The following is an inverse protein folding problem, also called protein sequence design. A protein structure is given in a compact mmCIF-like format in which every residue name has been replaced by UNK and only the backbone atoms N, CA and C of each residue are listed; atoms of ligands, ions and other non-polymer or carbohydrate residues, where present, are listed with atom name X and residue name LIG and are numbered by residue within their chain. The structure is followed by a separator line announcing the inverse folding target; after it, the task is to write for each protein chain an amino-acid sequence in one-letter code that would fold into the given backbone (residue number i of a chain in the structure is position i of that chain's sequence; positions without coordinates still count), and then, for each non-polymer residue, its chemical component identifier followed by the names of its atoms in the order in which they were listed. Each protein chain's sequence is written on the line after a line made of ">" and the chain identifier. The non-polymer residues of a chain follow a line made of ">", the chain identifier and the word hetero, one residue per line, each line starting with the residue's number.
data_IF_299021919461
#
_entry.id   IF_299021919461
#
_cell.length_a   1.000
_cell.length_b   1.000
_cell.length_c   1.000
_cell.angle_alpha   90.00
_cell.angle_beta   90.00
_cell.angle_gamma   90.00
#
_symmetry.space_group_name_H-M   'P 1'
#
loop_
_entity.id
_entity.type
_entity.pdbx_description
1 polymer ?
#
# COMPACT_ATOMS: atom_id res chain seq x y z
N UNK A 1 -6.62 3.75 10.90
CA UNK A 1 -5.66 4.66 10.55
C UNK A 1 -5.92 5.08 9.18
N UNK A 2 -5.78 6.72 9.23
CA UNK A 2 -6.42 7.65 8.62
C UNK A 2 -5.35 7.40 7.29
N UNK A 3 -5.64 8.26 6.00
CA UNK A 3 -4.88 8.26 5.12
C UNK A 3 -2.94 8.72 5.15
N UNK A 4 -3.04 9.84 6.45
CA UNK A 4 -1.86 10.40 6.61
C UNK A 4 -0.89 9.54 7.65
N UNK A 5 -1.59 8.31 8.28
CA UNK A 5 -0.66 6.90 8.91
C UNK A 5 -0.22 6.33 7.77
N UNK A 6 -1.32 5.73 6.98
CA UNK A 6 -1.26 4.77 5.60
C UNK A 6 0.17 4.82 4.58
N UNK A 7 -0.17 6.67 4.48
CA UNK A 7 1.03 6.66 3.35
C UNK A 7 2.65 7.02 4.35
N UNK A 8 2.43 7.30 5.40
CA UNK A 8 3.47 6.96 6.37
C UNK A 8 4.17 5.64 6.41
N UNK A 9 3.28 4.64 7.06
CA UNK A 9 3.32 2.86 7.14
C UNK A 9 3.99 2.92 5.80
N UNK A 10 3.20 3.10 4.57
CA UNK A 10 3.75 2.16 3.07
C UNK A 10 5.13 3.21 3.11
N UNK A 11 5.29 4.41 3.31
CA UNK A 11 6.53 4.53 3.19
C UNK A 11 8.29 4.18 4.39
N UNK A 12 7.64 4.07 5.04
CA UNK A 12 8.53 3.59 6.50
C UNK A 12 8.88 1.82 6.43
N UNK A 13 7.65 0.96 6.65
CA UNK A 13 7.15 0.07 7.27
C UNK A 13 7.39 -0.91 5.99
N UNK A 14 6.96 -0.78 4.68
CA UNK A 14 6.89 -1.62 3.57
C UNK A 14 8.26 -1.10 2.46
N UNK A 15 8.60 0.13 2.18
CA UNK A 15 9.34 0.28 1.59
C UNK A 15 10.76 0.97 1.76
N UNK A 16 10.86 0.91 3.28
CA UNK A 16 11.59 1.57 3.96
C UNK A 16 12.24 2.92 3.05
N UNK A 17 11.84 4.17 3.16
CA UNK A 17 12.20 5.13 2.07
C UNK A 17 11.91 6.07 2.83
N UNK A 18 13.24 7.26 2.59
CA UNK A 18 12.47 8.71 3.33
C UNK A 18 12.22 9.17 2.63
N UNK A 19 11.38 10.74 3.08
CA UNK A 19 10.45 11.61 2.41
C UNK A 19 10.58 11.69 1.34
N UNK A 20 12.05 11.96 1.29
CA UNK A 20 13.15 12.75 -0.19
C UNK A 20 12.87 11.80 -1.00
N UNK A 21 12.68 10.26 -1.05
CA UNK A 21 13.01 9.14 -1.85
C UNK A 21 11.78 8.42 -2.18
N UNK A 22 10.56 9.13 -1.77
CA UNK A 22 9.23 8.87 -1.50
C UNK A 22 8.65 9.83 -2.26
N UNK A 23 9.04 11.13 -2.05
CA UNK A 23 8.24 12.23 -3.02
C UNK A 23 8.96 12.16 -4.25
N UNK A 24 10.17 11.23 -4.67
CA UNK A 24 10.88 11.05 -5.66
C UNK A 24 9.91 10.36 -6.44
N UNK A 25 9.96 9.23 -6.33
CA UNK A 25 9.54 8.24 -6.82
C UNK A 25 7.33 8.30 -7.17
N UNK A 26 7.28 9.14 -6.65
CA UNK A 26 6.00 9.72 -7.24
C UNK A 26 5.56 11.15 -7.69
N UNK A 27 7.21 11.45 -8.23
CA UNK A 27 6.77 12.37 -8.67
C UNK A 27 6.05 13.78 -8.07
N UNK A 28 6.37 13.98 -6.55
CA UNK A 28 6.05 15.84 -6.15
C UNK A 28 7.34 16.20 -4.61
N UNK A 29 6.89 17.33 -4.15
CA UNK A 29 8.12 17.28 -2.91
C UNK A 29 8.18 16.71 -2.10
N UNK A 30 9.33 16.96 -1.37
CA UNK A 30 9.34 16.02 -0.09
C UNK A 30 8.42 17.31 0.91
N UNK A 31 8.40 18.35 0.22
CA UNK A 31 7.27 19.18 1.90
C UNK A 31 5.55 18.53 1.26
N UNK A 32 5.79 17.83 0.28
CA UNK A 32 4.37 17.68 -0.62
C UNK A 32 3.77 16.28 0.36
N UNK A 33 5.42 15.44 0.51
CA UNK A 33 4.98 14.06 1.61
C UNK A 33 5.01 14.41 3.00
N UNK A 34 5.74 14.91 3.62
CA UNK A 34 5.44 15.49 5.12
C UNK A 34 3.97 16.49 5.37
N UNK A 35 3.69 17.21 4.40
CA UNK A 35 2.47 18.03 4.96
C UNK A 35 1.08 16.48 4.68
N UNK A 36 1.00 15.66 3.96
CA UNK A 36 0.31 14.61 3.82
C UNK A 36 0.75 13.56 5.32
N UNK A 37 1.40 13.39 4.95
CA UNK A 37 2.04 12.19 7.09
C UNK A 37 1.74 13.43 8.13
N UNK A 38 1.40 14.37 8.15
CA UNK A 38 1.11 15.26 9.18
C UNK A 38 -0.40 16.12 9.39
N UNK A 39 -1.19 15.45 8.02
CA UNK A 39 -2.52 15.42 7.74
C UNK A 39 -2.79 16.88 7.57
N UNK A 40 -1.43 17.77 7.41
CA UNK A 40 -1.76 19.24 6.85
C UNK A 40 -2.42 19.42 5.50
N UNK A 41 -2.76 18.42 4.83
CA UNK A 41 -2.88 18.72 3.31
C UNK A 41 -3.53 17.33 3.06
N UNK A 42 -4.19 16.87 2.00
CA UNK A 42 -4.27 15.54 1.79
C UNK A 42 -3.94 15.44 -0.32
N UNK A 43 -3.56 14.11 -0.40
CA UNK A 43 -3.65 13.60 -1.74
C UNK A 43 -4.56 13.76 -2.78
N UNK A 44 -4.25 14.30 -3.90
CA UNK A 44 -5.34 14.36 -5.01
C UNK A 44 -5.48 12.95 -5.38
N UNK A 45 -6.79 12.75 -6.03
CA UNK A 45 -7.18 11.41 -6.85
C UNK A 45 -6.44 10.76 -7.51
N UNK A 46 -5.57 11.63 -8.65
CA UNK A 46 -4.18 11.60 -8.95
C UNK A 46 -3.10 10.95 -8.52
N UNK A 47 -2.55 11.90 -7.21
CA UNK A 47 -1.52 11.40 -6.33
C UNK A 47 -1.90 9.91 -5.56
N UNK A 48 -3.48 9.67 -5.41
CA UNK A 48 -3.24 8.62 -4.57
C UNK A 48 -3.25 7.34 -5.56
N UNK A 49 -3.53 7.40 -7.04
CA UNK A 49 -3.29 6.23 -8.18
C UNK A 49 -2.15 5.95 -7.90
N UNK A 50 -1.34 7.42 -8.08
CA UNK A 50 0.43 7.31 -8.55
C UNK A 50 0.96 6.61 -7.42
N UNK A 51 0.62 6.92 -5.73
CA UNK A 51 0.61 5.97 -4.35
C UNK A 51 0.56 4.67 -4.75
N UNK A 52 -0.91 4.24 -5.04
CA UNK A 52 -0.99 3.08 -5.60
C UNK A 52 -0.45 2.19 -6.16
N UNK A 53 0.35 2.61 -7.31
CA UNK A 53 0.74 2.36 -8.56
C UNK A 53 2.38 1.77 -8.28
N UNK A 54 3.48 2.83 -7.09
CA UNK A 54 4.10 2.53 -7.24
C UNK A 54 4.31 1.38 -5.86
N UNK A 55 2.93 1.56 -4.56
CA UNK A 55 3.47 0.51 -3.95
C UNK A 55 2.90 -0.91 -3.91
N UNK A 56 2.06 -0.98 -5.41
CA UNK A 56 1.38 -1.99 -5.79
C UNK A 56 0.36 -2.45 -4.12
N UNK A 57 -0.29 -1.73 -4.35
CA UNK A 57 -1.91 -1.58 -3.65
C UNK A 57 -2.88 -1.37 -4.25
N UNK A 58 -4.16 -1.48 -3.53
CA UNK A 58 -5.31 -1.13 -3.67
C UNK A 58 -5.89 0.54 -3.14
N UNK A 59 -6.33 1.40 -4.67
CA UNK A 59 -6.92 2.75 -3.51
C UNK A 59 -7.39 2.69 -2.69
N UNK A 60 -8.14 1.69 -2.63
CA UNK A 60 -9.28 1.41 -1.38
C UNK A 60 -8.43 1.44 0.17
N UNK A 61 -7.49 0.76 0.14
CA UNK A 61 -6.45 1.06 1.23
C UNK A 61 -6.64 2.63 1.71
N UNK A 62 -5.79 3.34 0.66
CA UNK A 62 -5.45 4.48 1.02
C UNK A 62 -6.73 5.21 1.66
N UNK A 63 -7.94 5.18 0.92
CA UNK A 63 -9.26 5.66 1.13
C UNK A 63 -9.67 5.60 1.98
N UNK A 64 -10.22 4.21 2.51
CA UNK A 64 -11.25 3.62 3.37
C UNK A 64 -10.61 3.60 4.95
N UNK A 65 -11.26 4.17 6.00
CA UNK A 65 -10.79 4.07 7.05
C UNK A 65 -10.49 2.58 7.60
N UNK A 66 -9.61 2.34 7.98
CA UNK A 66 -9.54 0.85 8.61
C UNK A 66 -9.61 0.14 7.44
N UNK A 67 -9.49 0.21 6.81
CA UNK A 67 -9.43 -1.08 5.18
C UNK A 67 -8.56 -2.00 5.32
N UNK A 68 -8.30 -3.19 5.11
CA UNK A 68 -6.71 -3.82 5.31
C UNK A 68 -5.93 -3.50 4.25
N UNK A 69 -4.86 -3.66 4.59
CA UNK A 69 -3.81 -3.67 3.33
C UNK A 69 -3.57 -4.73 2.38
N UNK A 70 -4.08 -4.33 0.73
CA UNK A 70 -4.60 -5.38 0.04
C UNK A 70 -3.49 -4.73 -0.76
N UNK A 71 -2.75 -6.17 -1.86
CA UNK A 71 -2.19 -6.19 -2.72
C UNK A 71 -2.64 -5.82 -4.34
N UNK A 72 -2.36 -4.71 -5.05
CA UNK A 72 -2.31 -4.70 -6.13
C UNK A 72 -1.54 -5.23 -7.38
N UNK A 73 -2.13 -6.65 -7.70
CA UNK A 73 -0.95 -7.18 -8.65
C UNK A 73 -1.81 -6.63 -9.89
N UNK A 74 -0.65 -6.71 -11.02
CA UNK A 74 -1.46 -5.83 -12.66
C UNK A 74 -0.14 -6.67 -13.34
N UNK A 75 -1.15 -6.85 -14.36
CA UNK A 75 -0.55 -7.25 -15.99
C UNK A 75 0.32 -8.75 -15.77
N UNK A 76 -0.58 -9.53 -15.30
CA UNK A 76 -0.66 -11.03 -14.71
C UNK A 76 -0.87 -11.89 -15.98
N UNK A 77 -0.50 -12.66 -16.03
CA UNK A 77 -0.68 -13.82 -16.65
C UNK A 77 -1.41 -15.45 -15.34
N UNK A 78 -1.86 -15.83 -16.59
CA UNK A 78 -2.85 -16.86 -15.97
C UNK A 78 -1.61 -18.01 -14.97
N UNK A 79 -0.68 -17.89 -15.62
CA UNK A 79 0.77 -18.77 -14.73
C UNK A 79 0.73 -17.98 -13.48
N UNK A 80 1.33 -16.82 -13.74
CA UNK A 80 1.35 -16.12 -12.28
C UNK A 80 0.42 -15.50 -11.21
N UNK A 81 -0.71 -16.01 -11.69
CA UNK A 81 -2.22 -16.01 -11.18
C UNK A 81 -2.15 -17.59 -10.67
N UNK A 82 -2.03 -18.32 -10.85
CA UNK A 82 -2.03 -19.54 -10.44
C UNK A 82 -1.34 -19.65 -9.44
N UNK A 83 0.37 -19.00 -9.19
CA UNK A 83 1.01 -19.06 -8.55
C UNK A 83 0.83 -18.28 -7.31
N UNK A 84 0.12 -16.70 -7.13
CA UNK A 84 -0.66 -16.28 -6.01
C UNK A 84 -1.56 -16.89 -5.75
N UNK A 85 -2.02 -17.58 -6.37
CA UNK A 85 -3.41 -18.41 -5.38
C UNK A 85 -3.34 -18.78 -4.82
N UNK A 86 -2.15 -19.98 -5.03
CA UNK A 86 -1.99 -20.90 -4.23
C UNK A 86 -0.86 -20.18 -2.93
N UNK A 87 -0.31 -19.23 -3.17
CA UNK A 87 0.12 -18.65 -1.59
C UNK A 87 -0.58 -18.14 -1.36
N UNK A 88 -1.56 -17.33 -1.31
CA UNK A 88 -3.11 -16.95 -0.49
C UNK A 88 -3.49 -18.41 0.10
N UNK A 89 -3.89 -19.24 -0.58
CA UNK A 89 -4.57 -20.32 0.18
C UNK A 89 -3.65 -20.92 0.99
N UNK A 90 -2.04 -21.15 1.00
CA UNK A 90 -1.11 -21.61 1.96
C UNK A 90 -0.81 -20.51 3.04
N UNK A 91 -1.02 -19.07 3.17
CA UNK A 91 -1.44 -18.29 4.50
C UNK A 91 -2.89 -18.66 5.18
N UNK A 92 -3.97 -19.03 4.35
CA UNK A 92 -4.71 -19.16 5.09
C UNK A 92 -5.33 -20.31 5.75
N UNK A 93 -4.50 -21.13 5.12
CA UNK A 93 -4.47 -22.73 5.92
C UNK A 93 -3.42 -22.22 7.42
N UNK A 94 -2.61 -21.63 7.15
CA UNK A 94 -1.53 -21.11 8.45
C UNK A 94 -2.52 -20.46 9.47
N UNK A 95 -3.24 -19.48 8.98
CA UNK A 95 -4.17 -18.35 9.76
C UNK A 95 -5.47 -19.31 10.45
N UNK A 96 -5.99 -20.32 9.56
CA UNK A 96 -6.83 -21.09 9.93
C UNK A 96 -6.42 -22.39 11.26
N UNK A 97 -5.09 -22.69 11.01
CA UNK A 97 -4.33 -23.95 12.12
C UNK A 97 -4.16 -23.48 13.25
N UNK A 98 -3.04 -22.13 13.31
CA UNK A 98 -2.93 -21.01 14.75
C UNK A 98 -4.24 -20.70 14.95
N UNK A 99 -5.37 -20.42 14.81
CA UNK A 99 -6.89 -20.06 15.36
C UNK A 99 -7.60 -21.70 16.51
N UNK A 100 -7.13 -22.28 16.32
CA UNK A 100 -7.70 -23.78 17.10
C UNK A 100 -6.42 -24.68 17.77
N UNK A 101 -5.30 -23.62 17.98
CA UNK A 101 -4.20 -24.00 18.73
C UNK A 101 -4.49 -23.07 20.48
#
# INVERSE_FOLDING_TARGET
>A
MDIADKIKFLRTNILDLSQEKFAKKIDVTRGTINNWEQGLSVPTIAHITMIALVCNITTDYLIEDNHPLELSVRDINDREYQILLQLINYFNDINNKEKYE
#
